data_IF_019427979557
#
_entry.id   IF_019427979557
#
_cell.length_a   1.000
_cell.length_b   1.000
_cell.length_c   1.000
_cell.angle_alpha   90.00
_cell.angle_beta   90.00
_cell.angle_gamma   90.00
#
_symmetry.space_group_name_H-M   'P 1'
#
loop_
_entity.id
_entity.type
_entity.pdbx_description
1 polymer ?
#
# COMPACT_ATOMS: atom_id res chain seq x y z
N UNK A 1 20.25 -15.54 11.41
CA UNK A 1 20.09 -13.84 12.05
C UNK A 1 19.58 -13.28 10.82
N UNK A 2 18.47 -12.26 10.96
CA UNK A 2 18.35 -10.92 9.91
C UNK A 2 19.38 -9.99 9.83
N UNK A 3 19.85 -9.74 8.45
CA UNK A 3 20.95 -8.93 8.41
C UNK A 3 20.22 -7.78 7.03
N UNK A 4 20.42 -6.77 7.15
CA UNK A 4 19.99 -6.06 5.78
C UNK A 4 21.45 -5.04 6.03
N UNK A 5 21.87 -4.65 4.48
CA UNK A 5 23.43 -3.79 4.20
C UNK A 5 22.21 -2.59 3.89
N UNK A 6 22.51 -1.36 4.65
CA UNK A 6 21.91 -0.10 4.10
C UNK A 6 23.08 1.12 3.80
N UNK A 7 22.75 1.75 3.03
CA UNK A 7 24.08 2.95 2.58
C UNK A 7 22.58 4.56 2.18
N UNK A 8 22.98 5.30 2.48
CA UNK A 8 22.53 6.44 2.32
C UNK A 8 23.60 7.67 1.81
N UNK A 9 22.98 8.61 0.61
CA UNK A 9 23.46 9.57 0.36
C UNK A 9 22.79 10.65 0.74
N UNK A 10 23.03 12.14 1.52
CA UNK A 10 22.23 13.28 1.39
C UNK A 10 23.33 14.43 0.79
N UNK A 11 22.12 15.50 0.56
CA UNK A 11 23.07 16.58 0.10
C UNK A 11 21.53 18.12 0.97
N UNK A 12 22.56 18.70 1.67
CA UNK A 12 21.65 20.05 2.27
C UNK A 12 22.64 21.19 1.10
N UNK A 13 21.61 21.86 0.95
CA UNK A 13 21.74 23.80 -0.37
C UNK A 13 21.04 24.57 0.54
N UNK A 14 22.13 25.23 0.98
CA UNK A 14 21.06 26.81 1.59
C UNK A 14 21.49 28.02 0.38
N UNK A 15 20.57 27.88 -0.19
CA UNK A 15 21.11 29.29 -1.17
C UNK A 15 21.25 30.81 -0.45
N UNK A 16 21.90 31.09 -1.13
CA UNK A 16 22.43 32.55 -0.91
C UNK A 16 21.34 33.66 -0.81
N UNK A 17 20.24 33.29 -0.73
CA UNK A 17 18.54 34.49 -1.07
C UNK A 17 18.87 35.59 0.00
N UNK A 18 17.91 36.74 -0.28
CA UNK A 18 17.47 37.68 0.82
C UNK A 18 16.98 37.00 2.29
N UNK A 19 16.61 35.79 2.25
CA UNK A 19 15.67 35.20 3.08
C UNK A 19 16.24 34.06 4.09
N UNK A 20 16.23 33.12 4.21
CA UNK A 20 16.68 31.81 4.36
C UNK A 20 15.85 30.30 3.71
N UNK A 21 16.26 30.05 2.66
CA UNK A 21 15.84 29.01 1.99
C UNK A 21 17.02 28.11 1.67
N UNK A 22 16.27 26.73 2.17
CA UNK A 22 16.89 25.32 1.67
C UNK A 22 16.33 24.34 0.98
N UNK A 23 17.18 23.61 0.60
CA UNK A 23 16.34 22.29 0.14
C UNK A 23 17.63 20.99 0.79
N UNK A 24 17.00 20.12 0.88
CA UNK A 24 17.47 18.78 0.98
C UNK A 24 17.15 17.57 0.47
N UNK A 25 17.85 17.05 -0.09
CA UNK A 25 17.71 15.33 -0.97
C UNK A 25 18.48 14.34 -0.22
N UNK A 26 17.52 13.15 -0.30
CA UNK A 26 18.23 11.97 0.16
C UNK A 26 17.82 10.49 -0.20
N UNK A 27 18.68 10.22 -0.56
CA UNK A 27 18.17 8.44 -1.28
C UNK A 27 19.07 7.50 -0.06
N UNK A 28 18.26 6.72 0.25
CA UNK A 28 18.44 4.82 1.18
C UNK A 28 18.30 4.06 0.05
N UNK A 29 19.35 3.70 0.03
CA UNK A 29 19.05 1.90 -0.59
C UNK A 29 19.35 0.93 0.23
N UNK A 30 18.63 0.15 0.69
CA UNK A 30 18.36 -1.24 1.35
C UNK A 30 18.53 -2.66 0.63
N UNK A 31 19.54 -3.41 0.77
CA UNK A 31 19.61 -5.06 0.70
C UNK A 31 19.61 -5.81 1.39
N UNK A 32 18.90 -6.92 0.95
CA UNK A 32 18.60 -8.04 1.85
C UNK A 32 19.65 -8.79 1.60
N UNK A 33 20.62 -9.10 3.06
CA UNK A 33 21.63 -10.21 2.88
C UNK A 33 21.29 -11.49 3.89
N UNK A 34 20.12 -11.26 4.78
CA UNK A 34 20.24 -12.36 4.92
C UNK A 34 18.07 -12.01 5.68
N UNK A 35 17.31 -11.92 4.96
CA UNK A 35 15.80 -11.89 4.66
C UNK A 35 15.04 -13.09 5.97
N UNK A 36 14.22 -12.89 6.80
CA UNK A 36 13.26 -13.80 7.03
C UNK A 36 12.25 -14.32 6.09
N UNK A 37 12.49 -15.54 5.92
CA UNK A 37 10.95 -16.82 5.00
C UNK A 37 10.80 -18.15 5.83
N UNK A 38 9.23 -18.32 5.46
CA UNK A 38 8.91 -19.69 6.02
C UNK A 38 9.12 -20.38 4.63
N UNK A 39 9.42 -21.47 4.95
CA UNK A 39 9.50 -22.53 3.77
C UNK A 39 8.50 -23.95 4.79
N UNK A 40 7.68 -24.81 3.86
CA UNK A 40 6.95 -26.10 4.74
C UNK A 40 8.04 -27.08 3.93
N UNK A 41 8.56 -27.97 4.50
CA UNK A 41 9.55 -29.06 4.78
C UNK A 41 8.89 -30.12 3.81
N UNK A 42 7.55 -30.11 4.49
CA UNK A 42 6.73 -31.27 3.40
C UNK A 42 6.37 -31.10 2.32
N UNK A 43 6.37 -30.32 1.13
CA UNK A 43 6.17 -30.15 0.12
C UNK A 43 7.22 -30.51 -0.45
N UNK A 44 6.85 -31.31 -1.57
CA UNK A 44 7.95 -32.01 -2.57
C UNK A 44 8.37 -30.79 -3.69
N UNK A 45 9.94 -30.68 -4.05
CA UNK A 45 10.02 -30.04 -5.48
C UNK A 45 8.64 -29.81 -6.65
N UNK A 46 8.48 -28.85 -6.94
CA UNK A 46 7.80 -28.67 -8.43
C UNK A 46 8.09 -28.53 -9.35
N UNK A 47 9.22 -29.39 -10.01
CA UNK A 47 10.07 -29.51 -10.81
C UNK A 47 9.16 -30.72 -11.75
N UNK A 48 8.71 -31.25 -10.91
CA UNK A 48 7.91 -32.70 -11.78
C UNK A 48 6.51 -32.85 -12.05
N UNK A 49 5.82 -31.32 -11.19
CA UNK A 49 4.15 -30.99 -11.61
C UNK A 49 4.04 -30.32 -13.20
N UNK A 50 2.69 -30.62 -13.33
CA UNK A 50 2.10 -30.59 -14.54
C UNK A 50 1.58 -29.09 -14.84
N UNK A 51 1.05 -28.38 -16.02
CA UNK A 51 0.80 -27.30 -15.59
C UNK A 51 -0.82 -27.31 -16.90
N UNK A 52 -2.02 -26.55 -16.48
CA UNK A 52 -2.87 -26.45 -17.34
C UNK A 52 -2.68 -25.83 -18.44
N UNK A 53 -3.64 -26.38 -19.55
CA UNK A 53 -3.15 -25.88 -20.86
C UNK A 53 -3.82 -24.21 -21.01
N UNK A 54 -3.27 -23.23 -22.03
CA UNK A 54 -3.51 -22.37 -21.72
C UNK A 54 -2.19 -20.74 -21.38
N UNK A 55 -2.73 -20.09 -21.20
CA UNK A 55 -1.45 -19.28 -20.92
C UNK A 55 -1.01 -18.84 -19.55
N UNK A 56 -1.71 -19.56 -18.23
CA UNK A 56 -1.40 -19.40 -16.96
C UNK A 56 -0.67 -20.83 -17.26
N UNK A 57 0.91 -20.74 -16.98
CA UNK A 57 1.88 -21.54 -16.92
C UNK A 57 2.30 -22.55 -15.07
N UNK A 58 1.37 -21.57 -14.45
CA UNK A 58 1.66 -22.31 -13.12
C UNK A 58 1.91 -23.84 -12.89
N UNK A 59 2.48 -24.30 -12.24
CA UNK A 59 2.68 -25.61 -11.88
C UNK A 59 0.93 -25.75 -10.89
N UNK A 60 0.66 -27.62 -11.27
CA UNK A 60 -0.72 -27.85 -10.50
C UNK A 60 -0.08 -28.89 -9.72
N UNK A 61 -0.53 -28.76 -8.69
CA UNK A 61 -0.03 -29.81 -7.10
C UNK A 61 -0.79 -30.98 -7.07
N UNK A 62 -0.02 -32.17 -7.36
CA UNK A 62 -0.55 -33.80 -7.65
C UNK A 62 -0.85 -33.81 -6.48
N UNK A 63 -2.10 -34.79 -6.09
CA UNK A 63 -2.56 -35.36 -4.88
C UNK A 63 -1.85 -35.95 -4.14
N UNK A 64 -0.81 -36.65 -4.37
CA UNK A 64 0.59 -37.31 -3.77
C UNK A 64 1.88 -35.50 -3.30
N UNK A 65 1.34 -34.32 -3.38
CA UNK A 65 2.24 -33.60 -3.41
C UNK A 65 3.22 -33.25 -2.08
N UNK A 66 2.74 -33.88 -0.94
CA UNK A 66 2.81 -33.89 0.59
C UNK A 66 3.81 -35.37 0.46
N UNK A 67 4.68 -35.25 1.53
CA UNK A 67 5.56 -36.30 1.69
C UNK A 67 4.95 -36.83 3.13
N UNK A 68 3.90 -36.07 3.74
CA UNK A 68 3.50 -36.53 5.02
C UNK A 68 2.39 -36.15 5.20
N UNK A 69 0.72 -35.98 5.98
CA UNK A 69 -0.34 -35.56 6.40
C UNK A 69 0.10 -34.45 7.47
N UNK A 70 1.41 -34.09 7.80
CA UNK A 70 1.36 -32.95 8.44
C UNK A 70 2.32 -31.84 7.88
N UNK A 71 1.75 -30.43 8.34
CA UNK A 71 2.93 -29.58 7.71
C UNK A 71 3.98 -29.10 8.76
N UNK A 72 5.27 -29.09 8.02
CA UNK A 72 6.36 -28.20 8.61
C UNK A 72 7.36 -27.18 8.26
N UNK A 73 6.43 -26.11 8.91
CA UNK A 73 6.71 -24.98 8.89
C UNK A 73 8.53 -24.26 9.50
N UNK A 74 8.94 -24.73 8.89
CA UNK A 74 10.40 -23.88 9.43
C UNK A 74 11.38 -22.44 8.65
N UNK A 75 11.59 -22.30 9.91
CA UNK A 75 12.29 -20.64 9.50
C UNK A 75 13.19 -20.81 8.40
N UNK A 76 13.45 -20.19 7.38
CA UNK A 76 14.44 -19.91 6.81
C UNK A 76 14.97 -18.79 6.65
N UNK A 77 16.55 -18.64 5.69
CA UNK A 77 17.00 -17.50 5.52
C UNK A 77 16.57 -17.19 3.92
N UNK A 78 16.64 -15.88 3.49
CA UNK A 78 16.26 -15.33 1.87
C UNK A 78 17.33 -14.57 1.39
N UNK A 79 18.91 -14.46 0.69
CA UNK A 79 19.22 -13.31 0.05
C UNK A 79 18.37 -12.30 -0.83
N UNK A 80 17.07 -12.52 -1.39
CA UNK A 80 16.10 -11.72 -2.11
C UNK A 80 15.23 -10.92 -1.37
N UNK A 81 15.57 -9.04 -2.09
CA UNK A 81 14.76 -8.21 -1.49
C UNK A 81 16.23 -7.41 -1.41
N UNK A 82 15.45 -5.98 -1.93
CA UNK A 82 15.66 -4.95 -2.13
C UNK A 82 15.14 -3.91 -1.67
N UNK A 83 15.26 -2.45 -1.32
CA UNK A 83 14.33 -1.53 -1.21
C UNK A 83 14.87 0.04 -1.56
N UNK A 84 14.45 0.79 -1.59
CA UNK A 84 15.40 2.31 -1.79
C UNK A 84 13.80 3.63 -1.42
N UNK A 85 14.40 4.03 -0.48
CA UNK A 85 13.64 5.79 -0.95
C UNK A 85 14.64 6.88 -1.12
N UNK A 86 13.98 7.77 -2.04
CA UNK A 86 14.33 8.92 -2.02
C UNK A 86 13.32 10.17 -1.64
N UNK A 87 13.86 11.07 -1.01
CA UNK A 87 13.31 12.51 0.06
C UNK A 87 13.51 13.67 -0.44
N UNK A 88 12.99 14.75 -0.84
CA UNK A 88 13.18 16.01 -1.62
C UNK A 88 12.64 16.76 -0.16
N UNK A 89 13.15 17.68 0.27
CA UNK A 89 12.59 18.37 1.49
C UNK A 89 12.99 20.04 1.12
N UNK A 90 12.11 20.84 0.96
CA UNK A 90 12.23 22.72 0.69
C UNK A 90 11.77 22.94 2.55
N UNK A 91 12.62 23.75 2.33
CA UNK A 91 12.27 24.72 3.62
C UNK A 91 12.55 26.38 3.26
N UNK A 92 11.74 27.70 3.87
CA UNK A 92 11.86 28.81 3.38
C UNK A 92 11.36 29.51 4.52
N UNK A 93 11.76 30.85 4.63
CA UNK A 93 11.33 31.58 5.30
C UNK A 93 11.06 32.94 4.71
N UNK A 94 10.16 33.26 3.80
CA UNK A 94 10.65 34.62 2.66
C UNK A 94 10.15 35.85 3.25
N UNK A 95 9.20 35.76 4.54
CA UNK A 95 9.16 37.12 5.51
C UNK A 95 9.33 36.49 6.85
N UNK A 96 9.50 37.59 7.52
CA UNK A 96 9.44 37.11 9.28
C UNK A 96 8.32 36.27 9.83
N UNK A 97 8.23 35.80 10.62
CA UNK A 97 7.49 34.94 11.24
C UNK A 97 6.59 33.93 10.19
N UNK A 98 6.72 33.91 8.77
CA UNK A 98 6.30 32.92 7.91
C UNK A 98 7.46 31.85 7.43
N UNK A 99 6.10 30.91 8.30
CA UNK A 99 7.68 29.50 8.08
C UNK A 99 7.15 28.72 7.23
N UNK A 100 7.19 28.38 5.48
CA UNK A 100 6.99 26.75 4.48
C UNK A 100 7.91 25.93 4.60
N UNK A 101 7.46 24.73 4.71
CA UNK A 101 7.87 23.48 4.18
C UNK A 101 7.46 22.58 3.25
N UNK A 102 8.28 22.19 2.69
CA UNK A 102 7.43 21.23 1.39
C UNK A 102 8.11 19.71 1.29
N UNK A 103 7.72 18.96 1.46
CA UNK A 103 8.71 17.04 1.64
C UNK A 103 8.14 16.23 0.48
N UNK A 104 8.71 15.37 -0.58
CA UNK A 104 7.86 14.59 -1.27
C UNK A 104 9.12 13.54 -1.00
N UNK A 105 8.43 12.25 -0.41
CA UNK A 105 8.99 11.11 -0.37
C UNK A 105 8.49 9.94 -1.04
N UNK A 106 9.22 8.79 -2.15
CA UNK A 106 9.11 8.16 -2.51
C UNK A 106 9.62 6.73 -2.55
N UNK A 107 9.03 5.69 -1.80
CA UNK A 107 9.79 4.70 -1.11
C UNK A 107 9.29 3.40 -2.82
N UNK A 108 10.14 2.32 -2.64
CA UNK A 108 10.08 1.16 -3.58
C UNK A 108 10.77 0.21 -2.64
N UNK A 109 10.32 -1.11 -2.26
CA UNK A 109 10.37 -2.26 -1.91
C UNK A 109 9.87 -3.30 -2.12
N UNK A 110 11.14 -4.46 -2.63
CA UNK A 110 10.56 -5.88 -3.12
C UNK A 110 11.19 -6.85 -2.09
N UNK A 111 10.34 -7.85 -1.77
CA UNK A 111 10.65 -8.68 -0.53
C UNK A 111 9.86 -10.14 -1.03
N UNK A 112 10.58 -11.30 -0.35
CA UNK A 112 9.80 -12.03 -0.47
C UNK A 112 8.34 -12.62 0.14
N UNK A 113 9.02 -12.66 1.49
CA UNK A 113 7.43 -11.69 2.41
C UNK A 113 7.74 -11.03 3.58
N UNK A 114 6.26 -10.45 3.27
CA UNK A 114 6.37 -9.87 4.85
C UNK A 114 6.18 -10.33 6.17
N UNK A 115 5.84 -11.29 5.85
CA UNK A 115 5.48 -12.08 7.27
C UNK A 115 4.29 -12.22 8.05
N UNK A 116 3.20 -12.16 6.79
CA UNK A 116 1.65 -11.59 7.26
C UNK A 116 1.04 -12.73 8.64
N UNK A 117 0.47 -11.64 8.69
CA UNK A 117 -0.22 -13.01 10.12
C UNK A 117 0.09 -13.09 11.17
N UNK A 118 0.18 -14.03 12.57
CA UNK A 118 0.11 -13.90 13.77
C UNK A 118 1.04 -15.18 14.39
N UNK A 119 1.50 -16.06 13.22
CA UNK A 119 1.84 -17.53 13.51
C UNK A 119 2.34 -18.07 12.56
N UNK A 120 3.62 -19.12 12.68
CA UNK A 120 4.01 -19.49 11.24
C UNK A 120 3.17 -20.00 10.58
N UNK A 121 2.14 -20.66 10.52
CA UNK A 121 1.12 -20.93 9.38
C UNK A 121 0.90 -20.17 8.84
N UNK A 122 -0.09 -19.01 9.39
CA UNK A 122 -0.97 -17.80 8.38
C UNK A 122 0.53 -16.78 7.89
N UNK A 123 1.57 -16.46 8.64
CA UNK A 123 2.67 -16.08 7.70
C UNK A 123 3.32 -16.90 6.56
N UNK A 124 2.86 -17.63 6.38
CA UNK A 124 3.26 -19.27 5.28
C UNK A 124 2.00 -18.92 4.63
N UNK A 125 0.94 -19.34 5.04
CA UNK A 125 -0.44 -19.40 4.06
C UNK A 125 -1.24 -18.19 3.26
N UNK A 126 -0.59 -16.89 3.71
CA UNK A 126 -0.96 -15.85 3.20
C UNK A 126 -0.09 -14.70 2.54
N UNK A 127 0.76 -15.83 1.80
CA UNK A 127 1.63 -15.08 1.01
C UNK A 127 1.02 -14.77 -0.72
N UNK A 128 0.83 -14.34 -1.11
CA UNK A 128 0.12 -14.55 -2.49
C UNK A 128 1.85 -14.76 -3.71
N UNK A 129 1.07 -15.90 -4.51
CA UNK A 129 1.82 -15.72 -4.88
C UNK A 129 1.96 -17.14 -6.01
N UNK A 130 2.41 -17.03 -7.31
CA UNK A 130 1.77 -17.73 -8.67
C UNK A 130 2.07 -19.52 -8.11
N UNK A 131 3.26 -19.76 -7.59
CA UNK A 131 4.05 -21.19 -7.68
C UNK A 131 3.67 -21.69 -6.24
N UNK A 132 2.77 -21.07 -5.09
CA UNK A 132 3.01 -21.54 -3.93
C UNK A 132 4.05 -20.97 -3.12
N UNK A 133 3.50 -20.95 -1.65
CA UNK A 133 4.86 -20.36 -0.68
C UNK A 133 6.07 -20.55 -0.73
N UNK A 134 6.46 -21.94 -1.17
CA UNK A 134 7.75 -22.21 -0.88
C UNK A 134 8.76 -21.85 -2.03
N UNK A 135 7.98 -21.35 -3.10
CA UNK A 135 7.94 -21.18 -4.40
C UNK A 135 8.43 -19.35 -4.69
N UNK A 136 7.90 -18.93 -3.60
CA UNK A 136 8.23 -17.53 -3.69
C UNK A 136 8.93 -16.72 -4.46
N UNK A 137 8.57 -15.58 -5.14
CA UNK A 137 9.54 -14.84 -5.95
C UNK A 137 9.87 -13.50 -5.47
N UNK A 138 10.11 -12.53 -5.68
CA UNK A 138 10.49 -11.24 -5.18
C UNK A 138 8.73 -10.81 -5.59
N UNK A 139 8.24 -9.93 -4.56
CA UNK A 139 7.11 -8.79 -4.78
C UNK A 139 7.19 -7.69 -4.00
N UNK A 140 6.35 -6.47 -4.57
CA UNK A 140 5.97 -5.57 -3.62
C UNK A 140 5.79 -5.70 -1.77
N UNK A 141 6.40 -5.16 -1.25
CA UNK A 141 6.12 -5.07 0.08
C UNK A 141 4.86 -4.63 0.53
N UNK A 142 3.97 -5.31 1.31
CA UNK A 142 2.63 -4.62 1.61
C UNK A 142 2.89 -3.49 2.68
N UNK A 143 3.63 -3.14 2.92
CA UNK A 143 3.84 -2.11 4.24
C UNK A 143 4.51 -1.07 3.75
N UNK A 144 4.78 -0.54 2.65
CA UNK A 144 4.81 0.30 1.77
C UNK A 144 3.98 1.68 1.24
N UNK A 145 4.13 2.87 1.75
CA UNK A 145 3.49 3.82 0.86
C UNK A 145 4.51 3.98 -0.32
N UNK A 146 4.00 4.15 -1.05
CA UNK A 146 5.29 4.67 -2.69
C UNK A 146 5.45 6.16 -2.47
N UNK A 147 4.32 6.89 -2.64
CA UNK A 147 4.22 8.14 -2.61
C UNK A 147 3.83 9.17 -1.29
N UNK A 148 4.34 9.77 -1.20
CA UNK A 148 3.98 10.70 -0.02
C UNK A 148 4.43 12.06 0.23
N UNK A 149 3.28 13.10 -0.24
CA UNK A 149 3.65 14.77 -0.21
C UNK A 149 3.30 15.09 1.48
N UNK A 150 3.77 16.06 1.92
CA UNK A 150 3.61 16.83 2.94
C UNK A 150 4.16 18.54 3.19
N UNK A 151 3.19 19.20 3.38
CA UNK A 151 3.62 20.33 3.13
C UNK A 151 2.97 21.62 4.73
N UNK A 152 3.64 22.48 4.84
CA UNK A 152 3.08 23.23 6.02
C UNK A 152 3.29 24.74 5.81
N UNK A 153 2.32 25.75 6.10
CA UNK A 153 2.31 26.76 6.01
C UNK A 153 2.20 27.70 7.33
N UNK A 154 3.38 28.28 8.05
CA UNK A 154 2.60 29.10 9.69
C UNK A 154 3.12 30.16 9.57
N UNK A 155 2.25 30.96 9.69
CA UNK A 155 2.95 32.37 10.13
C UNK A 155 1.93 32.63 11.59
N UNK A 156 2.55 33.75 12.29
CA UNK A 156 2.70 34.39 13.78
C UNK A 156 2.44 35.80 13.20
N UNK A 157 1.31 36.38 13.67
CA UNK A 157 1.58 37.77 13.76
C UNK A 157 1.75 38.65 14.96
N UNK A 158 1.92 39.79 14.96
CA UNK A 158 2.36 40.91 16.14
C UNK A 158 1.87 40.37 17.43
N UNK A 159 0.24 40.12 17.38
CA UNK A 159 -0.47 39.96 18.06
C UNK A 159 -1.13 38.63 19.19
N UNK A 160 0.31 37.76 19.06
CA UNK A 160 0.34 36.41 19.13
C UNK A 160 -0.66 35.50 18.68
N UNK A 161 -1.04 35.67 17.67
CA UNK A 161 -1.87 34.74 16.77
C UNK A 161 -1.06 34.06 16.07
N UNK A 162 -1.14 32.57 16.10
CA UNK A 162 -0.12 31.71 14.43
C UNK A 162 -1.04 31.04 14.03
N UNK A 163 -1.41 31.10 13.30
CA UNK A 163 -2.17 30.44 12.03
C UNK A 163 -0.81 28.82 11.12
N UNK A 164 -1.71 28.20 11.19
CA UNK A 164 -0.72 26.51 10.60
C UNK A 164 -1.65 25.99 9.48
N UNK A 165 -1.20 26.36 8.55
CA UNK A 165 -2.10 24.72 7.41
C UNK A 165 -1.27 23.91 7.07
N UNK A 166 -1.61 22.54 7.36
CA UNK A 166 -0.46 21.15 6.96
C UNK A 166 -1.43 20.73 5.52
N UNK A 167 -0.68 20.19 4.81
CA UNK A 167 -1.14 19.62 3.89
C UNK A 167 -0.66 17.84 3.86
N UNK A 168 -0.81 16.77 3.73
CA UNK A 168 -0.79 15.59 3.53
C UNK A 168 -1.42 14.83 2.56
N UNK A 169 -0.49 14.50 1.33
CA UNK A 169 -0.71 13.79 0.21
C UNK A 169 -0.18 12.07 0.18
N UNK A 170 -0.95 11.25 0.17
CA UNK A 170 -0.45 9.88 -0.40
C UNK A 170 -1.17 9.14 -0.53
N UNK A 171 0.10 8.01 -1.24
CA UNK A 171 -0.87 7.25 -2.34
C UNK A 171 -0.52 5.94 -1.92
N UNK A 172 -1.57 5.03 -1.85
CA UNK A 172 -1.32 3.80 -1.73
C UNK A 172 -0.93 3.19 0.00
N UNK A 173 -2.05 3.53 0.94
CA UNK A 173 -2.43 3.42 2.16
C UNK A 173 -3.06 2.07 2.36
N UNK A 174 -3.13 1.64 1.48
CA UNK A 174 -3.73 -0.02 1.13
C UNK A 174 -3.09 -0.49 0.12
N UNK A 175 -2.26 -1.48 -0.13
CA UNK A 175 -2.07 -2.22 -1.51
C UNK A 175 -2.85 -4.04 -1.47
N UNK A 176 -3.17 -3.77 -2.43
CA UNK A 176 -4.24 -5.18 -2.69
C UNK A 176 -3.25 -6.03 -4.01
N UNK A 177 -3.70 -7.28 -4.17
CA UNK A 177 -3.47 -8.05 -5.22
C UNK A 177 -4.91 -8.53 -5.70
N UNK A 178 -4.58 -8.86 -6.98
CA UNK A 178 -5.48 -9.57 -7.36
C UNK A 178 -5.21 -10.78 -7.88
N UNK A 179 -6.23 -12.22 -7.23
CA UNK A 179 -6.15 -13.14 -6.94
C UNK A 179 -7.11 -14.03 -7.30
N UNK A 180 -6.66 -15.71 -7.68
CA UNK A 180 -8.24 -15.87 -7.89
C UNK A 180 -8.94 -16.64 -6.82
N UNK A 181 -10.52 -16.69 -6.95
CA UNK A 181 -10.97 -17.11 -5.54
C UNK A 181 -11.20 -18.28 -5.24
N UNK A 182 -10.56 -18.97 -4.31
CA UNK A 182 -10.27 -20.32 -3.81
C UNK A 182 -8.54 -20.68 -4.53
N UNK A 183 -8.20 -21.82 -4.04
CA UNK A 183 -7.26 -22.67 -4.69
C UNK A 183 -7.15 -23.19 -5.92
N UNK A 184 -6.60 -22.33 -6.76
CA UNK A 184 -6.36 -22.35 -8.26
C UNK A 184 -5.14 -23.51 -8.35
N UNK A 185 -4.15 -23.69 -7.89
CA UNK A 185 -3.13 -24.66 -8.08
C UNK A 185 -2.86 -26.08 -7.01
N UNK A 186 -4.01 -26.33 -6.55
CA UNK A 186 -4.13 -27.41 -5.65
C UNK A 186 -3.25 -27.57 -4.49
N UNK A 187 -2.61 -26.55 -4.22
CA UNK A 187 -2.02 -26.32 -2.92
C UNK A 187 -2.85 -26.27 -2.01
N UNK A 188 -3.56 -26.45 -1.58
CA UNK A 188 -4.86 -26.16 -0.36
C UNK A 188 -4.54 -24.77 0.42
N UNK A 189 -4.14 -23.81 -0.75
CA UNK A 189 -3.69 -22.31 -0.36
C UNK A 189 -4.49 -21.34 -1.30
N UNK A 190 -5.72 -20.57 -0.39
CA UNK A 190 -6.46 -19.63 -1.55
C UNK A 190 -5.89 -18.35 -2.00
N UNK A 191 -4.26 -17.97 -1.91
CA UNK A 191 -3.68 -17.04 -2.53
C UNK A 191 -2.48 -17.03 -3.63
N UNK A 192 -3.72 -17.66 -4.66
CA UNK A 192 -2.93 -17.86 -5.82
C UNK A 192 -3.33 -16.42 -6.78
N UNK A 193 -1.99 -15.84 -7.22
CA UNK A 193 -2.29 -14.36 -7.54
C UNK A 193 -2.44 -14.98 -9.28
N UNK A 194 -3.54 -14.01 -9.88
CA UNK A 194 -4.42 -14.13 -10.78
C UNK A 194 -3.38 -14.15 -12.00
N UNK A 195 -3.31 -14.46 -13.00
CA UNK A 195 -2.78 -14.40 -14.93
C UNK A 195 -4.31 -13.46 -14.97
N UNK A 196 -3.57 -12.54 -15.71
CA UNK A 196 -4.33 -11.38 -16.46
C UNK A 196 -4.98 -11.58 -17.62
N UNK A 197 -5.90 -12.13 -18.26
CA UNK A 197 -5.79 -12.81 -20.14
C UNK A 197 -5.65 -11.31 -20.72
N UNK A 198 -4.69 -11.57 -21.68
CA UNK A 198 -4.40 -10.36 -22.82
C UNK A 198 -5.95 -9.86 -23.55
N UNK A 199 -6.75 -10.80 -23.82
CA UNK A 199 -7.83 -11.20 -24.86
C UNK A 199 -8.62 -12.04 -24.53
N UNK A 200 -9.98 -12.15 -25.46
CA UNK A 200 -10.76 -14.04 -25.56
C UNK A 200 -10.44 -14.73 -25.43
N UNK A 201 -9.04 -14.95 -26.46
CA UNK A 201 -8.08 -15.90 -26.99
C UNK A 201 -7.37 -16.24 -25.56
N UNK A 202 -7.32 -15.64 -24.62
CA UNK A 202 -6.63 -16.77 -23.57
C UNK A 202 -7.40 -17.02 -22.26
N UNK A 203 -8.62 -17.14 -22.36
CA UNK A 203 -9.74 -17.26 -21.20
C UNK A 203 -10.85 -18.20 -21.64
N UNK A 204 -11.18 -18.68 -21.04
CA UNK A 204 -12.74 -19.08 -21.68
C UNK A 204 -13.57 -19.30 -20.06
N UNK A 205 -14.80 -18.52 -20.45
CA UNK A 205 -15.98 -18.43 -19.57
C UNK A 205 -16.74 -19.16 -19.43
N UNK A 206 -17.50 -19.78 -18.44
CA UNK A 206 -18.60 -20.56 -18.43
C UNK A 206 -19.63 -20.13 -18.95
N UNK A 207 -19.96 -18.64 -19.64
CA UNK A 207 -21.33 -17.77 -19.61
C UNK A 207 -20.87 -16.83 -20.58
N UNK A 208 -21.21 -16.56 -21.38
CA UNK A 208 -21.27 -15.02 -21.85
C UNK A 208 -21.37 -13.58 -21.39
N UNK A 209 -22.34 -13.70 -20.14
CA UNK A 209 -22.44 -13.42 -18.78
C UNK A 209 -21.16 -13.07 -18.03
N UNK A 210 -20.41 -13.89 -17.34
CA UNK A 210 -19.23 -14.03 -17.08
C UNK A 210 -18.26 -13.17 -17.68
N UNK A 211 -18.16 -13.40 -19.05
CA UNK A 211 -17.87 -12.71 -19.97
C UNK A 211 -17.49 -11.31 -20.51
N UNK A 212 -18.72 -10.65 -20.48
CA UNK A 212 -19.05 -9.46 -20.68
C UNK A 212 -18.83 -8.93 -19.44
N UNK A 213 -19.10 -9.45 -18.03
CA UNK A 213 -18.84 -8.46 -16.77
C UNK A 213 -17.30 -8.82 -16.68
N UNK A 214 -16.63 -9.69 -16.85
CA UNK A 214 -15.17 -9.73 -16.62
C UNK A 214 -13.72 -8.98 -17.94
N UNK A 215 -14.69 -8.31 -19.07
CA UNK A 215 -14.32 -7.63 -19.76
C UNK A 215 -14.51 -5.78 -19.14
N UNK A 216 -15.86 -5.84 -19.01
CA UNK A 216 -16.30 -4.66 -18.94
C UNK A 216 -15.87 -3.91 -17.35
N UNK A 217 -15.88 -5.24 -16.29
CA UNK A 217 -14.38 -4.57 -14.83
C UNK A 217 -12.92 -4.01 -15.39
N UNK A 218 -12.53 -5.47 -16.44
CA UNK A 218 -11.06 -5.25 -16.52
C UNK A 218 -10.79 -3.77 -17.47
N UNK A 219 -11.49 -3.48 -17.76
CA UNK A 219 -11.22 -2.27 -19.16
C UNK A 219 -11.65 -0.93 -18.08
N UNK A 220 -12.35 -0.75 -17.31
CA UNK A 220 -12.19 0.45 -16.46
C UNK A 220 -11.23 0.37 -15.41
N UNK A 221 -10.64 -1.00 -14.49
CA UNK A 221 -9.77 -0.95 -13.87
C UNK A 221 -8.23 -0.57 -14.23
N UNK A 222 -7.27 0.49 -13.75
CA UNK A 222 -6.18 0.41 -14.10
C UNK A 222 -5.35 0.10 -14.10
N UNK A 223 -5.33 -1.36 -13.43
CA UNK A 223 -4.08 -2.12 -13.10
C UNK A 223 -4.43 -3.31 -14.10
N UNK A 224 -5.58 -3.72 -14.21
CA UNK A 224 -5.66 -4.70 -15.05
C UNK A 224 -5.64 -4.00 -16.60
N UNK A 225 -6.65 -3.05 -16.78
CA UNK A 225 -6.11 -2.33 -18.32
C UNK A 225 -4.34 -2.36 -18.61
N UNK A 226 -3.99 -2.13 -18.18
CA UNK A 226 -2.29 -1.97 -18.20
C UNK A 226 -1.85 -3.29 -18.09
N UNK A 227 -2.02 -4.52 -17.91
CA UNK A 227 -1.36 -5.18 -17.19
C UNK A 227 -1.71 -6.64 -18.10
N UNK A 228 -2.30 -6.75 -19.07
CA UNK A 228 -2.92 -7.62 -19.54
C UNK A 228 -1.67 -8.71 -19.84
N UNK A 229 -1.75 -9.99 -20.00
CA UNK A 229 -1.10 -11.02 -20.69
C UNK A 229 -0.43 -11.23 -19.81
N UNK A 230 0.22 -11.29 -18.49
CA UNK A 230 0.89 -11.37 -17.36
C UNK A 230 0.40 -12.08 -16.11
N UNK A 231 0.81 -12.50 -15.38
CA UNK A 231 0.71 -12.21 -13.76
C UNK A 231 -0.03 -10.81 -13.38
N UNK A 232 -0.61 -11.44 -12.62
CA UNK A 232 -0.71 -9.62 -11.60
C UNK A 232 0.82 -9.90 -10.48
N UNK A 233 0.62 -8.59 -10.09
CA UNK A 233 2.54 -9.05 -8.80
C UNK A 233 1.34 -8.20 -7.51
N UNK A 234 2.17 -9.39 -6.88
CA UNK A 234 1.23 -9.19 -5.40
C UNK A 234 1.53 -7.87 -5.19
N UNK A 235 0.75 -7.12 -4.25
CA UNK A 235 0.88 -5.63 -3.36
C UNK A 235 1.46 -4.76 -4.32
N UNK A 236 0.47 -4.67 -5.56
CA UNK A 236 0.80 -3.66 -6.80
C UNK A 236 -0.46 -2.72 -7.11
N UNK A 237 -1.54 -3.01 -6.42
CA UNK A 237 -2.59 -2.29 -6.75
C UNK A 237 -3.01 -1.36 -5.68
N UNK A 238 -2.20 -0.34 -5.56
CA UNK A 238 -2.16 0.86 -4.69
C UNK A 238 -3.71 1.50 -4.91
N UNK A 239 -4.14 1.70 -3.59
CA UNK A 239 -5.16 3.18 -3.40
C UNK A 239 -5.09 4.24 -4.16
N UNK A 240 -6.23 4.96 -4.59
CA UNK A 240 -5.89 6.30 -5.13
C UNK A 240 -5.10 7.07 -4.09
N UNK A 241 -4.66 8.56 -4.61
CA UNK A 241 -4.42 9.50 -3.53
C UNK A 241 -5.51 10.11 -3.20
N UNK A 242 -5.16 10.24 -1.34
CA UNK A 242 -5.52 10.74 -0.63
C UNK A 242 -4.82 12.46 -0.35
N UNK A 243 -5.52 13.25 -0.03
CA UNK A 243 -4.85 14.20 0.15
C UNK A 243 -5.88 14.95 1.16
N UNK A 244 -5.17 15.68 2.48
CA UNK A 244 -6.19 15.60 3.82
C UNK A 244 -5.41 17.20 3.73
N UNK A 245 -6.21 17.76 4.43
CA UNK A 245 -5.61 19.65 5.12
C UNK A 245 -6.28 19.64 6.39
N UNK A 246 -5.15 19.80 6.96
CA UNK A 246 -5.39 20.37 8.90
C UNK A 246 -4.90 21.84 9.24
N UNK A 247 -6.14 22.44 9.57
CA UNK A 247 -5.67 23.92 10.25
C UNK A 247 -5.75 23.85 11.62
N UNK A 248 -4.69 24.69 11.83
CA UNK A 248 -4.45 25.17 13.54
C UNK A 248 -4.49 26.54 13.63
N UNK A 249 -5.24 27.44 14.74
CA UNK A 249 -4.99 28.64 15.15
C UNK A 249 -4.75 28.47 16.73
N UNK A 250 -3.76 29.12 16.81
CA UNK A 250 -3.68 29.22 18.47
C UNK A 250 -3.10 31.18 18.78
N UNK A 251 -3.53 31.42 20.11
CA UNK A 251 -3.39 32.96 20.60
C UNK A 251 -2.88 32.58 21.91
N UNK A 252 -1.91 33.00 22.27
CA UNK A 252 -0.93 33.44 23.37
C UNK A 252 -1.45 34.63 24.12
N UNK A 253 -2.00 34.42 25.34
CA UNK A 253 -2.75 35.54 26.47
C UNK A 253 -1.39 35.46 26.94
N UNK A 254 -1.16 36.37 27.11
CA UNK A 254 0.47 36.82 27.65
C UNK A 254 0.56 37.72 29.12
N UNK A 255 0.54 37.91 30.01
CA UNK A 255 0.14 38.36 31.68
C UNK A 255 1.63 38.17 31.92
N UNK A 256 2.46 39.65 32.56
CA UNK A 256 3.48 39.27 33.50
C UNK A 256 2.97 39.87 34.58
N UNK A 257 3.38 38.96 35.69
CA UNK A 257 3.13 38.93 37.18
C UNK A 257 4.85 39.14 37.93
N UNK A 258 4.74 40.35 38.17
CA UNK A 258 6.37 40.20 38.86
C UNK A 258 7.49 40.03 37.79
N UNK A 259 8.22 39.45 38.22
CA UNK A 259 9.12 38.56 37.61
C UNK A 259 8.99 37.57 36.48
N UNK A 260 7.86 37.08 36.30
CA UNK A 260 7.28 35.93 36.16
C UNK A 260 6.32 36.13 34.80
N UNK A 261 6.82 35.49 33.52
CA UNK A 261 6.30 35.34 32.56
C UNK A 261 5.07 34.76 32.46
N UNK A 262 3.54 34.95 32.21
CA UNK A 262 2.54 33.53 31.97
C UNK A 262 1.81 34.01 30.91
N UNK A 263 1.60 32.80 30.34
CA UNK A 263 1.08 32.20 28.97
C UNK A 263 -0.11 31.55 28.98
N UNK A 264 -0.84 31.75 28.79
CA UNK A 264 -2.53 31.21 28.22
C UNK A 264 -2.48 31.33 27.31
N UNK A 265 -2.02 29.62 26.75
CA UNK A 265 -2.71 29.51 24.71
C UNK A 265 -4.17 28.39 24.81
N UNK A 266 -4.71 29.47 23.92
CA UNK A 266 -6.05 28.57 23.22
C UNK A 266 -5.28 28.10 22.05
N UNK A 267 -5.75 26.69 21.95
CA UNK A 267 -5.48 25.86 20.44
C UNK A 267 -6.56 25.69 19.73
N UNK A 268 -7.23 26.00 18.57
CA UNK A 268 -8.38 25.17 17.62
C UNK A 268 -7.30 24.18 16.91
N UNK A 269 -7.36 23.02 16.78
CA UNK A 269 -6.97 22.13 15.66
C UNK A 269 -8.53 21.55 14.90
N UNK A 270 -8.37 21.85 13.61
CA UNK A 270 -9.33 21.34 12.90
C UNK A 270 -8.59 20.40 11.69
N UNK A 271 -8.90 18.64 12.12
CA UNK A 271 -7.94 17.63 11.12
C UNK A 271 -9.04 17.48 9.56
N UNK A 272 -8.76 17.37 9.21
CA UNK A 272 -9.20 16.86 7.62
C UNK A 272 -10.25 17.69 7.55
N UNK A 273 -9.87 18.90 7.81
CA UNK A 273 -11.25 20.43 7.15
C UNK A 273 -11.66 20.08 5.74
N UNK A 274 -10.82 19.81 4.64
CA UNK A 274 -11.57 19.71 3.20
C UNK A 274 -13.15 19.04 3.84
N UNK A 275 -13.26 17.78 4.58
CA UNK A 275 -14.22 16.78 4.78
C UNK A 275 -15.26 17.76 5.16
N UNK A 276 -14.83 18.57 6.01
CA UNK A 276 -16.31 20.06 6.37
C UNK A 276 -16.93 20.37 5.35
N UNK A 277 -16.46 20.73 4.37
CA UNK A 277 -17.30 21.18 3.27
C UNK A 277 -17.79 19.72 2.12
N UNK A 278 -17.04 18.78 1.66
CA UNK A 278 -17.28 17.50 0.85
C UNK A 278 -17.04 16.46 1.56
N UNK A 279 -17.80 15.70 1.80
CA UNK A 279 -17.84 14.46 2.73
C UNK A 279 -16.69 13.04 1.90
N UNK A 280 -16.48 14.12 0.83
CA UNK A 280 -15.45 12.63 0.14
C UNK A 280 -14.11 12.95 -0.06
N UNK A 281 -13.76 14.44 0.51
CA UNK A 281 -12.46 14.90 0.67
C UNK A 281 -11.55 14.62 2.00
N UNK A 282 -10.52 14.28 1.28
CA UNK A 282 -9.31 13.66 2.84
C UNK A 282 -9.92 12.34 3.16
N UNK A 283 -10.71 11.60 2.18
CA UNK A 283 -11.38 10.03 2.26
C UNK A 283 -10.21 9.45 1.79
N UNK A 284 -9.98 8.57 2.76
CA UNK A 284 -9.23 7.03 1.84
C UNK A 284 -10.28 6.09 0.69
N UNK A 285 -9.66 5.86 0.12
CA UNK A 285 -10.67 4.60 -0.42
C UNK A 285 -9.99 3.22 -0.64
N UNK A 286 -10.64 1.84 -0.70
CA UNK A 286 -10.93 1.01 -0.38
C UNK A 286 -11.24 -0.21 -1.72
N UNK A 287 -10.94 -1.00 -2.00
CA UNK A 287 -11.56 -2.00 -2.97
C UNK A 287 -13.01 -2.43 -2.33
N UNK A 288 -14.03 -1.96 -3.64
CA UNK A 288 -14.98 -2.31 -3.73
C UNK A 288 -15.62 -3.41 -3.25
N UNK A 289 -16.53 -3.74 -2.31
CA UNK A 289 -17.15 -4.98 -2.01
C UNK A 289 -17.58 -6.20 -3.54
N UNK A 290 -17.69 -4.83 -4.76
CA UNK A 290 -18.57 -5.44 -5.98
C UNK A 290 -17.47 -6.12 -6.48
N UNK A 291 -16.19 -5.62 -6.24
CA UNK A 291 -14.97 -6.23 -7.00
C UNK A 291 -13.95 -7.28 -6.28
N UNK A 292 -15.38 -7.84 -5.38
CA UNK A 292 -14.63 -8.73 -5.06
C UNK A 292 -13.61 -8.91 -3.85
N UNK A 293 -13.03 -8.03 -3.38
CA UNK A 293 -11.82 -7.79 -2.91
C UNK A 293 -10.21 -8.06 -3.67
N UNK A 294 -10.32 -8.11 -5.46
CA UNK A 294 -9.64 -8.44 -6.12
C UNK A 294 -9.98 -9.93 -6.52
N UNK A 295 -10.43 -10.30 -5.55
CA UNK A 295 -10.97 -11.97 -5.66
C UNK A 295 -11.82 -12.35 -7.10
N UNK A 296 -11.62 -11.74 -8.46
CA UNK A 296 -12.66 -11.57 -9.08
C UNK A 296 -13.01 -12.51 -10.56
N UNK A 297 -12.08 -13.49 -10.44
CA UNK A 297 -12.13 -14.76 -11.06
C UNK A 297 -12.36 -15.87 -10.43
N UNK A 298 -12.94 -17.46 -10.76
CA UNK A 298 -13.14 -18.73 -10.14
C UNK A 298 -13.35 -19.58 -10.92
N UNK A 299 -12.61 -20.71 -10.97
CA UNK A 299 -12.18 -21.22 -12.10
C UNK A 299 -13.52 -22.49 -11.83
N UNK A 300 -14.47 -23.07 -12.13
CA UNK A 300 -15.53 -23.49 -12.56
C UNK A 300 -15.46 -25.30 -12.76
N UNK A 301 -14.27 -25.13 -13.99
CA UNK A 301 -14.00 -26.38 -14.61
C UNK A 301 -13.04 -26.59 -15.76
N UNK A 302 -12.59 -27.51 -15.28
CA UNK A 302 -10.95 -27.81 -16.84
C UNK A 302 -12.04 -28.69 -17.75
N UNK A 303 -11.87 -28.15 -18.91
CA UNK A 303 -12.35 -28.71 -20.21
C UNK A 303 -11.70 -29.82 -20.16
N UNK A 304 -11.91 -31.01 -21.48
CA UNK A 304 -11.62 -31.94 -22.35
C UNK A 304 -10.47 -32.05 -22.60
N UNK A 305 -10.04 -30.56 -23.52
CA UNK A 305 -8.87 -30.27 -23.80
C UNK A 305 -7.48 -29.74 -22.83
N UNK A 306 -8.00 -29.95 -21.27
CA UNK A 306 -7.21 -29.42 -20.26
C UNK A 306 -7.14 -28.11 -19.91
N UNK A 307 -7.80 -27.30 -20.89
CA UNK A 307 -7.88 -25.23 -20.54
C UNK A 307 -9.14 -25.26 -19.25
N UNK A 308 -8.68 -24.27 -18.41
CA UNK A 308 -9.46 -23.52 -17.27
C UNK A 308 -10.44 -22.74 -17.96
N UNK A 309 -11.73 -23.20 -17.01
CA UNK A 309 -12.99 -22.32 -17.34
C UNK A 309 -12.95 -21.34 -16.23
N UNK A 310 -13.62 -20.62 -16.48
CA UNK A 310 -13.88 -19.57 -15.18
C UNK A 310 -15.29 -19.24 -15.14
N UNK A 311 -15.93 -18.42 -13.80
CA UNK A 311 -16.87 -17.31 -13.98
C UNK A 311 -15.95 -16.47 -13.05
N UNK A 312 -16.92 -15.43 -13.60
CA UNK A 312 -16.53 -14.00 -13.19
C UNK A 312 -17.15 -13.89 -11.61
N UNK A 313 -16.75 -13.66 -10.83
CA UNK A 313 -17.42 -12.96 -9.35
C UNK A 313 -17.89 -11.52 -9.15
N UNK A 314 -17.60 -10.67 -9.99
CA UNK A 314 -17.69 -9.02 -10.10
C UNK A 314 -19.43 -9.32 -10.97
N UNK A 315 -19.57 -7.88 -10.05
CA UNK A 315 -21.27 -7.64 -10.52
C UNK A 315 -21.22 -6.85 -11.34
N UNK A 316 -22.42 -6.48 -12.08
CA UNK A 316 -22.90 -5.54 -13.23
C UNK A 316 -22.05 -4.15 -13.06
N UNK A 317 -21.42 -3.50 -13.62
CA UNK A 317 -21.05 -2.04 -13.08
C UNK A 317 -20.28 -1.94 -12.06
N UNK A 318 -20.20 -2.71 -11.39
CA UNK A 318 -19.01 -2.81 -10.49
C UNK A 318 -17.46 -1.98 -10.41
N UNK A 319 -17.79 -0.73 -9.53
CA UNK A 319 -16.11 0.14 -9.79
C UNK A 319 -15.22 -0.72 -9.00
N UNK A 320 -13.90 -0.35 -8.75
CA UNK A 320 -12.50 -1.03 -8.15
C UNK A 320 -12.79 -0.40 -7.17
N UNK A 321 -13.14 1.28 -6.89
CA UNK A 321 -12.70 1.72 -5.25
C UNK A 321 -14.31 2.32 -4.68
N UNK A 322 -14.35 1.92 -3.79
CA UNK A 322 -15.18 2.71 -2.47
C UNK A 322 -14.60 3.66 -1.95
N UNK A 323 -15.48 4.77 -1.12
CA UNK A 323 -15.02 5.35 -0.01
C UNK A 323 -14.66 4.21 1.33
N UNK A 324 -13.98 4.57 2.14
CA UNK A 324 -13.99 4.21 3.45
C UNK A 324 -14.58 4.78 4.59
N UNK A 325 -15.88 4.33 4.83
CA UNK A 325 -17.35 5.04 5.45
C UNK A 325 -16.60 5.41 7.05
N UNK A 326 -15.62 4.72 7.33
CA UNK A 326 -15.10 4.66 9.20
C UNK A 326 -15.35 6.33 9.51
N UNK A 327 -15.40 6.47 10.70
CA UNK A 327 -15.51 7.52 11.24
C UNK A 327 -14.22 8.18 11.80
N UNK A 328 -13.36 7.59 11.75
CA UNK A 328 -11.78 7.90 11.52
C UNK A 328 -11.25 8.55 10.20
N UNK A 329 -11.83 8.99 9.22
CA UNK A 329 -11.94 9.42 8.14
C UNK A 329 -12.86 10.82 7.55
N UNK A 330 -13.08 11.15 8.76
CA UNK A 330 -13.98 12.33 9.20
C UNK A 330 -13.27 13.50 9.50
N UNK A 331 -13.77 14.68 9.38
CA UNK A 331 -13.02 15.81 9.85
C UNK A 331 -13.50 15.86 11.30
N UNK A 332 -12.49 16.63 12.24
CA UNK A 332 -12.67 16.67 13.84
C UNK A 332 -11.87 17.73 14.07
N UNK A 333 -12.36 18.85 15.35
CA UNK A 333 -12.15 19.71 15.39
C UNK A 333 -11.66 19.40 17.14
N UNK A 334 -10.19 19.49 17.63
CA UNK A 334 -9.83 19.40 18.95
C UNK A 334 -9.90 20.82 19.32
N UNK A 335 -9.92 21.31 20.98
CA UNK A 335 -10.16 22.95 21.58
C UNK A 335 -8.98 22.38 22.61
N UNK A 336 -8.26 22.98 22.80
CA UNK A 336 -6.49 22.49 23.54
C UNK A 336 -6.76 24.41 24.39
N UNK A 337 -6.17 24.21 26.21
CA UNK A 337 -5.47 25.13 26.63
C UNK A 337 -4.47 24.67 27.36
N UNK A 338 -3.28 25.38 26.61
CA UNK A 338 -2.20 25.32 27.71
C UNK A 338 -1.80 26.53 28.74
N UNK A 339 -1.26 26.19 29.86
CA UNK A 339 -0.91 27.11 30.40
C UNK A 339 0.88 27.13 30.54
N UNK A 340 1.73 28.24 30.63
CA UNK A 340 3.30 27.88 30.41
C UNK A 340 3.46 29.27 31.61
N UNK A 341 4.19 28.54 32.88
CA UNK A 341 4.91 29.96 33.52
C UNK A 341 6.69 29.69 33.60
N UNK A 342 7.03 30.85 33.69
CA UNK A 342 8.12 30.87 33.97
C UNK A 342 8.68 31.96 35.09
#
# INVERSE_FOLDING_TARGET
MPQVWKTSIALDYNFPTSFPFSISGEYIFNKTINGICLTNWNIKDNAGFTTLNGPDKRHIYPAEYRLTNTDAYVLSNTKKGYGWTANFTLNMNPVENLYIMASYTHTAMKQVTGMPGSNAESAYLYIPTVEGPNFAGLSNSQYVTPDRVIASVSYKDKSNNRFSLFYEGYRGGSSYTYMYNGDFNGDNIAYDVMYIPKDDTEILFASQSDRDRYWAYAEQDAYLSKNKGRYAEAYSVYSPWVHRFDFRYSHDFVVNVGKSRNTLQLNFDLMNAGNLFNNTWGVSKILSTEAMSGRILQMDSINDEGVPVFKTRVQEGARTWDYNHSIYQCWSLQIGIKYLFN
#
